data_IF_544811304539
#
_entry.id   IF_544811304539
#
_cell.length_a   1.000
_cell.length_b   1.000
_cell.length_c   1.000
_cell.angle_alpha   90.00
_cell.angle_beta   90.00
_cell.angle_gamma   90.00
#
_symmetry.space_group_name_H-M   'P 1'
#
loop_
_entity.id
_entity.type
_entity.pdbx_description
1 polymer ?
#
# COMPACT_ATOMS: atom_id res chain seq x y z
N UNK A 1 -2.41 11.28 -0.38
CA UNK A 1 -3.72 12.38 0.27
C UNK A 1 -4.73 12.10 -0.41
N UNK A 2 -5.63 11.38 -0.16
CA UNK A 2 -6.89 11.40 -0.71
C UNK A 2 -8.12 12.77 -1.04
N UNK A 3 -8.79 12.40 -1.81
CA UNK A 3 -9.88 13.86 -2.15
C UNK A 3 -10.28 14.12 -1.37
N UNK A 4 -11.23 13.13 -0.19
CA UNK A 4 -11.99 13.41 1.15
C UNK A 4 -10.87 14.09 1.97
N UNK A 5 -9.49 13.86 2.29
CA UNK A 5 -8.67 14.65 2.59
C UNK A 5 -8.34 15.87 2.44
N UNK A 6 -8.15 16.06 0.76
CA UNK A 6 -7.53 17.33 0.28
C UNK A 6 -9.12 18.31 0.48
N UNK A 7 -10.22 17.40 0.42
CA UNK A 7 -11.70 18.79 0.07
C UNK A 7 -11.89 19.55 1.26
N UNK A 8 -11.64 18.50 2.68
CA UNK A 8 -11.09 18.99 3.84
C UNK A 8 -10.15 20.22 4.66
N UNK A 9 -9.02 19.97 3.64
CA UNK A 9 -7.94 20.97 4.13
C UNK A 9 -8.36 21.85 2.79
N UNK A 10 -9.14 22.50 1.86
CA UNK A 10 -9.19 23.52 1.01
C UNK A 10 -8.13 23.16 -0.24
N UNK A 11 -7.68 21.91 -0.12
CA UNK A 11 -6.89 22.00 -1.20
C UNK A 11 -7.38 20.99 -2.80
N UNK A 12 -8.53 20.96 -2.81
CA UNK A 12 -9.28 20.35 -3.45
C UNK A 12 -10.98 21.35 -3.63
N UNK A 13 -11.70 21.34 -4.58
CA UNK A 13 -13.28 21.67 -4.58
C UNK A 13 -13.89 20.97 -4.49
N UNK A 14 -13.53 19.59 -4.60
CA UNK A 14 -14.76 18.31 -4.81
C UNK A 14 -13.77 17.20 -3.95
N UNK A 15 -14.27 16.33 -3.43
CA UNK A 15 -14.40 15.20 -2.09
C UNK A 15 -13.91 14.03 -3.28
N UNK A 16 -14.71 13.72 -4.65
CA UNK A 16 -15.06 13.06 -5.24
C UNK A 16 -13.98 12.43 -5.65
N UNK A 17 -14.25 10.58 -6.18
CA UNK A 17 -12.81 10.30 -7.20
C UNK A 17 -12.66 10.45 -8.15
N UNK A 18 -11.25 10.85 -8.84
CA UNK A 18 -11.36 11.34 -10.13
C UNK A 18 -11.13 10.26 -11.05
N UNK A 19 -11.44 9.22 -10.45
CA UNK A 19 -10.92 7.79 -11.40
C UNK A 19 -12.66 7.27 -11.93
N UNK A 20 -13.54 7.48 -11.14
CA UNK A 20 -15.03 7.07 -10.92
C UNK A 20 -16.11 7.85 -11.02
N UNK A 21 -16.01 9.00 -10.73
CA UNK A 21 -16.53 10.19 -10.58
C UNK A 21 -18.04 9.93 -9.67
N UNK A 22 -17.57 8.52 -9.12
CA UNK A 22 -18.95 7.95 -8.66
C UNK A 22 -19.75 8.39 -7.17
N UNK A 23 -18.39 8.80 -6.34
CA UNK A 23 -18.36 8.43 -5.20
C UNK A 23 -17.24 9.36 -4.48
N UNK A 24 -17.13 9.62 -2.86
CA UNK A 24 -16.20 10.17 -2.38
C UNK A 24 -15.18 9.17 -2.31
N UNK A 25 -13.89 9.72 -2.73
CA UNK A 25 -12.99 9.48 -2.29
C UNK A 25 -11.91 9.27 -0.73
N UNK A 26 -12.42 8.16 -0.09
CA UNK A 26 -11.11 7.46 1.11
C UNK A 26 -10.59 6.74 0.48
N UNK A 27 -9.85 6.33 1.80
CA UNK A 27 -8.55 5.71 1.41
C UNK A 27 -9.59 4.08 1.43
N UNK A 28 -10.25 3.15 1.84
CA UNK A 28 -10.84 2.34 1.40
C UNK A 28 -11.35 1.79 -0.32
N UNK A 29 -12.12 3.25 -0.60
CA UNK A 29 -12.87 3.59 -2.13
C UNK A 29 -11.53 3.49 -3.05
N UNK A 30 -10.51 3.93 -2.89
CA UNK A 30 -9.13 3.74 -3.87
C UNK A 30 -8.47 2.51 -3.64
N UNK A 31 -8.86 1.61 -2.91
CA UNK A 31 -8.25 0.98 -2.35
C UNK A 31 -9.25 -0.58 -2.90
N UNK A 32 -10.53 -0.85 -2.70
CA UNK A 32 -11.55 -1.26 -2.34
C UNK A 32 -12.68 -1.32 -3.36
N UNK A 33 -13.20 -0.21 -3.18
CA UNK A 33 -14.51 0.29 -3.22
C UNK A 33 -15.37 0.67 -4.83
N UNK A 34 -13.87 1.44 -4.97
CA UNK A 34 -14.04 2.19 -6.39
C UNK A 34 -14.08 0.90 -7.30
N UNK A 35 -15.01 1.51 -8.67
CA UNK A 35 -15.20 0.43 -9.73
C UNK A 35 -14.44 -0.03 -10.63
N UNK A 36 -13.22 0.77 -10.73
CA UNK A 36 -11.65 0.90 -11.07
C UNK A 36 -11.36 -0.21 -10.06
N UNK A 37 -11.05 -0.06 -9.14
CA UNK A 37 -10.21 -1.09 -7.68
C UNK A 37 -11.00 -2.49 -7.97
N UNK A 38 -12.29 -2.62 -8.33
CA UNK A 38 -13.20 -3.86 -8.27
C UNK A 38 -12.85 -4.33 -9.47
N UNK A 39 -12.46 -4.06 -10.68
CA UNK A 39 -12.48 -4.26 -11.69
C UNK A 39 -10.55 -5.36 -11.83
N UNK A 40 -10.17 -4.17 -11.37
CA UNK A 40 -8.32 -5.03 -11.26
C UNK A 40 -8.50 -5.88 -10.46
N UNK A 41 -9.41 -5.39 -8.96
CA UNK A 41 -9.59 -7.18 -7.95
C UNK A 41 -10.09 -8.40 -8.95
N UNK A 42 -11.25 -8.29 -9.37
CA UNK A 42 -11.50 -9.37 -10.16
C UNK A 42 -10.92 -10.04 -10.70
N UNK A 43 -9.85 -9.17 -11.37
CA UNK A 43 -8.46 -9.76 -12.47
C UNK A 43 -7.50 -10.25 -11.74
N UNK A 44 -7.17 -9.97 -10.42
CA UNK A 44 -6.42 -10.66 -9.67
C UNK A 44 -6.52 -12.31 -8.91
N UNK A 45 -5.69 -12.99 -8.76
CA UNK A 45 -6.42 -14.82 -8.24
C UNK A 45 -6.52 -14.32 -6.67
N UNK A 46 -7.64 -14.25 -6.34
CA UNK A 46 -8.51 -14.69 -5.18
C UNK A 46 -9.14 -13.58 -4.81
N UNK A 47 -8.79 -11.85 -5.81
CA UNK A 47 -9.09 -11.01 -5.34
C UNK A 47 -11.16 -10.69 -5.33
N UNK A 48 -11.48 -11.95 -5.78
CA UNK A 48 -12.87 -11.67 -5.28
C UNK A 48 -13.63 -11.81 -3.91
N UNK A 49 -12.56 -12.03 -3.07
CA UNK A 49 -12.33 -11.87 -1.54
C UNK A 49 -11.96 -10.82 -0.98
N UNK A 50 -11.76 -9.81 -1.55
CA UNK A 50 -11.13 -8.32 -1.18
C UNK A 50 -11.97 -7.57 -0.24
N UNK A 51 -13.38 -8.28 -0.32
CA UNK A 51 -13.93 -6.97 0.28
C UNK A 51 -14.31 -7.77 1.55
N UNK A 52 -13.41 -8.79 2.31
CA UNK A 52 -13.18 -9.59 3.54
C UNK A 52 -12.55 -9.03 4.18
N UNK A 53 -12.16 -8.50 5.30
CA UNK A 53 -13.75 -8.72 6.44
C UNK A 53 -14.54 -7.45 6.22
N UNK A 54 -15.92 -8.14 6.22
CA UNK A 54 -16.63 -6.61 5.92
C UNK A 54 -17.18 -6.22 7.10
N UNK A 55 -17.12 -4.81 6.81
CA UNK A 55 -17.51 -3.33 8.77
C UNK A 55 -15.87 -3.38 8.85
N UNK A 56 -14.82 -4.04 8.75
CA UNK A 56 -13.43 -3.62 9.36
C UNK A 56 -13.31 -2.42 8.90
N UNK A 57 -12.40 -1.62 9.66
CA UNK A 57 -11.26 -0.52 9.11
C UNK A 57 -10.37 -0.95 8.19
N UNK A 58 -9.54 0.28 7.62
CA UNK A 58 -8.55 -0.08 6.75
C UNK A 58 -7.25 -0.90 7.29
N UNK A 59 -7.21 -0.84 8.91
CA UNK A 59 -6.36 -1.21 9.67
C UNK A 59 -6.24 -2.74 9.87
N UNK A 60 -7.28 -2.60 9.74
CA UNK A 60 -7.74 -4.67 9.96
C UNK A 60 -7.83 -5.25 8.81
N UNK A 61 -8.75 -4.55 7.69
CA UNK A 61 -8.76 -4.98 6.02
C UNK A 61 -7.29 -5.94 5.91
N UNK A 62 -6.24 -4.53 6.16
CA UNK A 62 -5.02 -4.61 5.29
C UNK A 62 -4.08 -5.95 6.16
N UNK A 63 -3.76 -5.66 7.93
CA UNK A 63 -4.10 -7.21 8.20
C UNK A 63 -4.46 -8.37 8.07
N UNK A 64 -5.42 -8.41 7.85
CA UNK A 64 -6.24 -9.76 7.79
C UNK A 64 -5.93 -9.67 6.10
N UNK A 65 -5.81 -9.47 5.02
CA UNK A 65 -5.32 -9.94 3.68
C UNK A 65 -3.53 -10.64 3.92
N UNK A 66 -2.73 -9.47 4.33
CA UNK A 66 -1.08 -9.65 4.75
C UNK A 66 -0.89 -11.19 5.63
N UNK A 67 -1.67 -11.17 6.57
CA UNK A 67 -1.55 -12.36 7.38
C UNK A 67 -2.27 -13.74 7.24
N UNK A 68 -3.08 -13.37 6.13
CA UNK A 68 -3.77 -14.88 5.81
C UNK A 68 -2.81 -15.73 5.34
N UNK A 69 -3.19 -17.40 5.50
CA UNK A 69 -2.00 -18.40 5.40
C UNK A 69 -1.60 -18.68 3.95
N UNK A 70 -0.28 -18.62 4.17
CA UNK A 70 0.33 -18.89 2.73
C UNK A 70 0.26 -20.25 2.00
N UNK A 71 -0.32 -21.09 2.97
CA UNK A 71 -0.78 -22.10 2.06
C UNK A 71 -1.68 -21.60 0.98
N UNK A 72 -1.03 -21.75 -0.12
CA UNK A 72 -1.32 -22.01 -1.22
C UNK A 72 -0.18 -21.65 -2.54
N UNK A 73 -0.24 -22.14 -3.70
CA UNK A 73 0.50 -22.02 -5.23
C UNK A 73 0.54 -20.74 -5.73
N UNK A 74 0.29 -19.54 -4.78
CA UNK A 74 -0.23 -18.10 -5.50
C UNK A 74 0.31 -16.68 -4.53
N UNK A 75 0.55 -16.89 -3.45
CA UNK A 75 1.70 -16.02 -2.89
C UNK A 75 0.65 -14.92 -2.42
N UNK A 76 -0.67 -15.10 -2.15
CA UNK A 76 -1.97 -14.62 -2.04
C UNK A 76 -1.04 -12.61 -1.89
N UNK A 77 -0.68 -12.69 -0.26
CA UNK A 77 -0.12 -11.38 0.79
C UNK A 77 1.01 -10.63 -0.49
N UNK A 78 1.59 -11.04 -1.14
CA UNK A 78 2.63 -10.65 -1.90
C UNK A 78 1.57 -9.97 -3.14
N UNK A 79 0.74 -10.86 -4.15
CA UNK A 79 -0.35 -9.93 -4.98
C UNK A 79 -1.06 -9.03 -4.05
N UNK A 80 -1.30 -8.93 -3.13
CA UNK A 80 -2.08 -7.69 -2.25
C UNK A 80 -1.37 -6.48 -1.77
N UNK A 81 -0.38 -6.87 -1.23
CA UNK A 81 0.61 -5.85 -1.27
C UNK A 81 1.05 -5.03 -2.96
N UNK A 82 0.97 -5.85 -3.61
CA UNK A 82 1.78 -4.99 -5.47
C UNK A 82 0.33 -4.50 -5.93
N UNK A 83 -0.61 -5.32 -5.36
CA UNK A 83 -1.93 -4.72 -5.81
C UNK A 83 -2.66 -3.24 -5.35
N UNK A 84 -2.42 -3.17 -4.21
CA UNK A 84 -2.84 -2.20 -3.10
C UNK A 84 -1.71 -0.84 -3.38
N UNK A 85 -0.92 -1.02 -4.04
CA UNK A 85 0.20 -0.44 -4.31
C UNK A 85 0.05 0.13 -5.29
N UNK A 86 0.13 -0.60 -6.38
CA UNK A 86 -0.21 -0.51 -7.76
C UNK A 86 -1.45 1.00 -8.24
N UNK A 87 -2.74 0.26 -6.96
CA UNK A 87 -3.98 1.27 -7.22
C UNK A 87 -3.46 2.54 -6.62
N UNK A 88 -3.16 3.04 -5.57
CA UNK A 88 -2.61 4.06 -5.08
C UNK A 88 -1.90 4.25 -5.99
N UNK A 89 -0.95 4.42 -6.96
CA UNK A 89 -0.06 5.11 -7.70
C UNK A 89 -0.39 5.45 -9.06
N UNK A 90 -1.36 4.12 -9.57
CA UNK A 90 -2.41 4.54 -10.46
C UNK A 90 -2.99 6.27 -10.25
N UNK A 91 -4.03 6.10 -8.72
CA UNK A 91 -4.41 7.00 -8.46
C UNK A 91 -3.48 8.27 -8.49
N UNK A 92 -2.67 8.46 -8.06
CA UNK A 92 -1.75 9.56 -7.69
C UNK A 92 -1.11 10.28 -9.06
N UNK A 93 -0.89 9.27 -10.26
CA UNK A 93 -0.77 9.31 -11.76
C UNK A 93 -1.93 10.49 -12.29
N UNK A 94 -2.90 9.95 -11.77
CA UNK A 94 -4.63 10.75 -12.36
C UNK A 94 -4.54 12.31 -12.36
N UNK A 95 -4.13 12.08 -10.65
CA UNK A 95 -3.88 13.34 -10.07
C UNK A 95 -2.91 14.48 -10.14
N UNK A 96 -1.83 13.63 -10.26
CA UNK A 96 -0.57 14.90 -10.67
C UNK A 96 -0.03 14.74 -11.96
N UNK A 97 -0.31 13.97 -12.76
CA UNK A 97 0.41 13.60 -13.76
C UNK A 97 -0.85 13.53 -15.45
N UNK A 98 -2.85 13.34 -15.07
CA UNK A 98 -3.29 13.13 -16.12
C UNK A 98 -3.23 11.78 -16.65
N UNK A 99 -2.82 10.75 -16.23
CA UNK A 99 -2.56 9.67 -16.54
C UNK A 99 -3.54 8.68 -16.81
N UNK A 100 -3.62 8.04 -18.26
CA UNK A 100 -5.00 6.99 -18.21
C UNK A 100 -3.96 5.71 -18.88
N UNK A 101 -4.18 4.79 -17.37
CA UNK A 101 -4.03 3.38 -17.50
C UNK A 101 -5.05 2.83 -17.21
N UNK A 102 -5.35 1.68 -18.80
CA UNK A 102 -6.66 1.25 -18.13
C UNK A 102 -6.38 -0.26 -17.14
N UNK A 103 -7.45 -0.73 -16.04
CA UNK A 103 -7.76 -2.06 -15.32
C UNK A 103 -6.71 -2.71 -16.10
N UNK A 104 -6.37 -3.03 -17.28
CA UNK A 104 -6.01 -4.70 -18.28
C UNK A 104 -4.64 -4.25 -17.80
N UNK A 105 -4.07 -2.68 -17.81
CA UNK A 105 -2.57 -2.70 -18.18
C UNK A 105 -2.19 -2.28 -16.44
N UNK A 106 -2.87 -1.84 -15.56
CA UNK A 106 -2.70 -2.63 -13.94
C UNK A 106 -2.14 -3.93 -13.92
N UNK A 107 -3.02 -4.70 -14.05
CA UNK A 107 -3.25 -5.73 -13.97
C UNK A 107 -1.99 -6.72 -14.79
N UNK A 108 -1.72 -6.61 -15.57
CA UNK A 108 -0.39 -6.95 -16.10
C UNK A 108 1.05 -6.34 -15.40
N UNK A 109 0.68 -4.88 -14.99
CA UNK A 109 1.98 -4.52 -14.26
C UNK A 109 2.11 -5.33 -13.30
N UNK A 110 0.53 -5.41 -12.23
CA UNK A 110 0.87 -5.99 -10.98
C UNK A 110 1.31 -7.76 -11.06
N UNK A 111 1.02 -8.17 -12.01
CA UNK A 111 1.18 -9.45 -12.72
C UNK A 111 2.77 -9.80 -12.56
N UNK A 112 3.28 -8.78 -13.63
CA UNK A 112 4.99 -8.84 -13.89
C UNK A 112 5.48 -8.50 -12.87
N UNK A 113 4.94 -7.68 -11.67
CA UNK A 113 6.11 -7.46 -10.89
C UNK A 113 5.65 -8.90 -9.81
N UNK A 114 4.83 -9.32 -9.59
CA UNK A 114 4.50 -10.15 -8.77
C UNK A 114 5.66 -11.63 -9.36
N UNK A 115 5.42 -12.03 -10.50
CA UNK A 115 6.32 -13.32 -11.40
C UNK A 115 8.13 -12.45 -11.07
N UNK A 116 8.02 -11.58 -11.14
CA UNK A 116 9.56 -11.09 -11.08
C UNK A 116 10.00 -11.11 -9.87
N UNK A 117 9.52 -10.69 -8.43
CA UNK A 117 9.87 -10.96 -7.47
C UNK A 117 9.71 -12.69 -7.13
N UNK A 118 8.85 -12.92 -7.07
CA UNK A 118 8.71 -14.77 -7.31
C UNK A 118 10.02 -15.23 -7.64
N UNK A 119 9.99 -15.12 -9.26
CA UNK A 119 11.58 -16.02 -9.89
C UNK A 119 13.27 -15.31 -9.50
N UNK A 120 12.74 -14.06 -9.15
CA UNK A 120 14.30 -13.55 -8.31
C UNK A 120 14.59 -14.22 -6.84
N UNK A 121 13.41 -14.70 -6.31
CA UNK A 121 13.88 -15.58 -4.97
C UNK A 121 13.91 -17.01 -5.37
N UNK A 122 15.36 -16.56 -5.64
CA UNK A 122 16.31 -17.74 -5.39
C UNK A 122 16.74 -17.98 -3.66
N UNK A 123 16.50 -19.02 -3.19
CA UNK A 123 17.55 -19.23 -1.90
C UNK A 123 18.72 -18.84 -1.74
N UNK A 124 19.17 -17.48 -1.53
CA UNK A 124 20.13 -16.67 -1.04
C UNK A 124 20.55 -16.94 0.38
N UNK A 125 21.66 -18.05 0.54
CA UNK A 125 22.01 -19.00 1.66
C UNK A 125 21.79 -18.43 2.76
N UNK A 126 21.05 -19.78 3.51
CA UNK A 126 20.99 -18.99 4.97
C UNK A 126 22.14 -19.03 6.06
N UNK A 127 22.90 -17.88 5.82
CA UNK A 127 23.70 -17.40 6.60
C UNK A 127 23.99 -16.81 7.75
N UNK A 128 23.61 -17.76 9.19
CA UNK A 128 24.32 -17.28 10.32
C UNK A 128 23.42 -15.65 11.03
N UNK A 129 22.35 -16.07 11.64
CA UNK A 129 22.32 -15.79 13.27
C UNK A 129 23.40 -14.47 13.57
N UNK A 130 22.62 -13.40 13.41
CA UNK A 130 22.75 -12.25 14.44
C UNK A 130 22.08 -11.10 15.00
N UNK A 131 22.56 -10.62 16.59
CA UNK A 131 21.23 -10.05 17.45
C UNK A 131 20.33 -8.75 16.97
N UNK A 132 19.44 -9.05 17.17
CA UNK A 132 18.31 -7.88 17.24
C UNK A 132 18.47 -6.75 18.44
N UNK A 133 19.54 -6.22 18.07
CA UNK A 133 19.85 -5.52 19.79
C UNK A 133 20.36 -3.95 19.19
N UNK A 134 20.74 -3.78 17.74
CA UNK A 134 21.39 -2.96 17.14
C UNK A 134 20.11 -1.60 16.78
N UNK A 135 19.36 -0.70 17.18
CA UNK A 135 18.52 0.61 16.26
C UNK A 135 19.86 1.33 15.83
N UNK A 136 20.79 0.57 14.63
CA UNK A 136 21.37 1.76 13.52
C UNK A 136 20.12 2.48 13.22
N UNK A 137 20.69 3.95 12.57
CA UNK A 137 19.80 5.03 12.03
C UNK A 137 19.89 4.50 10.48
N UNK A 138 20.48 3.67 9.88
CA UNK A 138 20.84 3.23 8.89
C UNK A 138 19.76 2.31 8.11
N UNK A 139 19.06 2.28 6.87
CA UNK A 139 18.10 0.94 6.50
C UNK A 139 19.11 -0.16 6.91
N UNK A 140 17.91 -1.45 7.44
CA UNK A 140 18.99 -2.83 7.25
C UNK A 140 17.46 -3.69 6.69
N UNK A 141 17.87 -4.12 5.64
CA UNK A 141 17.61 -5.57 4.86
C UNK A 141 16.74 -6.09 5.91
N UNK A 142 15.02 -6.36 5.87
CA UNK A 142 14.63 -7.51 6.86
C UNK A 142 14.76 -9.03 6.32
N UNK A 143 15.01 -9.76 7.69
CA UNK A 143 14.48 -10.84 7.87
C UNK A 143 13.93 -11.65 6.65
N UNK A 144 14.29 -12.66 5.69
CA UNK A 144 13.28 -13.61 4.90
C UNK A 144 11.87 -14.00 5.64
N UNK A 145 11.17 -14.10 4.98
CA UNK A 145 9.26 -14.38 5.43
C UNK A 145 8.57 -13.59 6.01
N UNK A 146 8.57 -11.99 5.61
CA UNK A 146 8.51 -11.15 6.18
C UNK A 146 7.89 -9.95 5.31
N UNK A 147 7.22 -8.75 4.75
CA UNK A 147 6.94 -7.67 4.46
C UNK A 147 7.06 -6.04 4.72
N UNK A 148 7.68 -5.29 4.03
CA UNK A 148 8.17 -4.03 5.13
C UNK A 148 7.27 -2.72 4.06
N UNK A 149 6.27 -2.26 4.34
CA UNK A 149 5.40 -1.58 4.02
C UNK A 149 6.15 -0.07 4.77
N UNK A 150 6.34 1.04 3.95
CA UNK A 150 7.07 2.40 4.29
C UNK A 150 5.72 3.47 3.25
N UNK A 151 5.09 3.93 4.41
CA UNK A 151 4.46 5.00 4.39
C UNK A 151 4.96 6.71 4.33
N UNK A 152 4.71 7.49 3.72
CA UNK A 152 5.39 8.50 4.06
C UNK A 152 4.38 9.55 4.31
N UNK A 153 4.80 10.32 5.59
CA UNK A 153 4.26 11.46 6.30
C UNK A 153 4.63 13.00 6.04
N UNK A 154 3.40 13.70 5.42
CA UNK A 154 4.11 15.46 5.46
C UNK A 154 2.98 15.99 6.46
N UNK A 155 3.99 16.71 7.18
CA UNK A 155 3.60 17.20 8.03
C UNK A 155 3.42 18.46 8.13
N UNK A 156 2.24 19.50 7.72
CA UNK A 156 2.31 20.87 7.99
C UNK A 156 1.73 21.54 9.25
N UNK A 157 2.56 22.68 9.16
CA UNK A 157 1.50 23.05 10.58
C UNK A 157 1.27 24.33 10.13
N UNK A 158 0.39 24.70 10.55
CA UNK A 158 -0.54 25.68 10.79
C UNK A 158 -0.99 26.33 11.81
N UNK A 159 -0.49 27.58 12.70
CA UNK A 159 -0.61 28.58 13.71
C UNK A 159 -0.84 26.99 15.00
N UNK A 160 -1.12 26.77 15.91
CA UNK A 160 -0.73 25.68 17.45
C UNK A 160 -1.71 24.55 16.84
N UNK A 161 -2.33 24.15 15.82
CA UNK A 161 -2.71 22.47 15.32
C UNK A 161 -1.50 21.60 14.43
N UNK A 162 -1.23 20.41 14.93
CA UNK A 162 -0.48 19.39 14.49
C UNK A 162 -1.51 18.45 13.54
N UNK A 163 -1.13 18.64 12.51
CA UNK A 163 -2.08 18.17 10.96
C UNK A 163 -0.75 17.17 10.64
N UNK A 164 -1.88 15.74 10.18
CA UNK A 164 -0.69 14.63 9.77
C UNK A 164 -1.46 14.24 8.26
N UNK A 165 0.05 14.70 7.39
CA UNK A 165 -0.88 14.09 5.80
C UNK A 165 -0.04 13.24 5.20
N UNK A 166 -0.80 12.33 4.48
CA UNK A 166 0.61 11.25 3.88
C UNK A 166 0.77 12.02 1.96
N UNK A 167 2.42 12.33 2.02
CA UNK A 167 2.64 12.50 0.21
C UNK A 167 3.28 11.44 0.13
N UNK A 168 3.27 10.82 -1.17
CA UNK A 168 3.96 10.05 -1.83
C UNK A 168 4.63 9.94 -3.19
N UNK A 169 5.91 10.37 -3.07
CA UNK A 169 6.44 9.09 -4.09
C UNK A 169 6.59 7.78 -3.44
N UNK A 170 6.42 6.97 -3.84
CA UNK A 170 6.94 5.73 -3.10
C UNK A 170 8.03 4.98 -3.98
N UNK A 171 9.70 4.72 -3.24
CA UNK A 171 10.38 3.49 -3.91
C UNK A 171 9.89 2.72 -3.59
N UNK A 172 10.12 1.29 -4.30
CA UNK A 172 9.68 0.28 -4.08
C UNK A 172 10.85 -0.41 -3.88
N UNK A 173 11.20 -1.41 -3.05
CA UNK A 173 12.43 -2.19 -3.17
C UNK A 173 11.36 -3.08 -2.10
N UNK A 174 11.29 -4.35 -2.96
CA UNK A 174 10.49 -5.57 -2.37
C UNK A 174 11.67 -6.41 -1.96
N UNK A 175 12.17 -6.56 -1.25
CA UNK A 175 12.73 -8.44 0.03
C UNK A 175 12.27 -8.01 0.79
N UNK A 176 11.63 -9.64 1.34
CA UNK A 176 10.43 -8.99 2.34
C UNK A 176 10.78 -9.46 3.64
N UNK A 177 10.08 -8.34 4.60
CA UNK A 177 10.38 -7.86 5.89
C UNK A 177 9.36 -6.71 6.74
N UNK A 178 8.37 -7.24 7.79
CA UNK A 178 7.42 -6.72 8.47
C UNK A 178 8.06 -5.95 9.64
N UNK A 179 8.64 -5.26 10.15
CA UNK A 179 8.69 -4.59 11.63
C UNK A 179 7.53 -3.23 11.84
N UNK A 180 7.39 -3.35 12.71
CA UNK A 180 6.52 -2.32 13.84
C UNK A 180 7.70 -1.79 14.31
N UNK A 181 7.82 -0.74 14.92
CA UNK A 181 7.94 -0.12 15.89
C UNK A 181 7.89 1.90 16.16
N UNK A 182 6.34 1.60 16.88
CA UNK A 182 5.79 2.56 16.99
C UNK A 182 7.20 3.23 18.58
N UNK A 183 8.10 4.36 18.04
CA UNK A 183 8.86 4.84 19.77
C UNK A 183 8.71 6.26 19.57
N UNK A 184 8.52 6.43 20.69
CA UNK A 184 7.90 7.84 20.98
C UNK A 184 8.52 9.22 20.66
N UNK A 185 8.80 10.14 20.26
CA UNK A 185 8.83 11.37 20.35
C UNK A 185 9.39 11.86 22.04
N UNK A 186 10.09 11.64 22.27
CA UNK A 186 11.18 12.68 23.47
C UNK A 186 11.16 13.59 22.89
N UNK A 187 10.98 14.61 23.66
CA UNK A 187 11.19 16.29 23.47
C UNK A 187 12.19 16.70 24.03
N UNK A 188 12.64 17.49 23.47
CA UNK A 188 13.50 18.44 23.74
C UNK A 188 13.58 19.41 23.24
#
# INVERSE_FOLDING_TARGET
>A
MTNEARFGRDLTTSPICPICMQDVENTMHVLRDCIFARQVWSSIPRGSCISQPTGSNFQEWLIFHLTRSRTELMNWPLSFAITIDALWNRRNEVVFQQSSLSASQLVLKVTNCAKSIINSSTPFDAGAQSDYTRITRNWVCPPSGFIKLNGDGAVFIFGDKLMWGFNSKPRWEVHYGILKKARPLLCH
#
